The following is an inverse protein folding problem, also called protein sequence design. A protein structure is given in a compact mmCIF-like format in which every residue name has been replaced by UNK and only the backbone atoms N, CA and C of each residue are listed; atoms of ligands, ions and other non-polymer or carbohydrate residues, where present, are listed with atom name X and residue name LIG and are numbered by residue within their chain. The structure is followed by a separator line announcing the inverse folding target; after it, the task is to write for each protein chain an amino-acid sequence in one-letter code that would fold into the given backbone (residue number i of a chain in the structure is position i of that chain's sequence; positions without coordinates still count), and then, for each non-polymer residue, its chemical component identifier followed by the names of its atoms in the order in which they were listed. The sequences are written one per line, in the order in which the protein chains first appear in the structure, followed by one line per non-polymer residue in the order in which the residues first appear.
data_IF_861638306434
#
_entry.id   IF_861638306434
#
_cell.length_a   1.000
_cell.length_b   1.000
_cell.length_c   1.000
_cell.angle_alpha   90.00
_cell.angle_beta   90.00
_cell.angle_gamma   90.00
#
_symmetry.space_group_name_H-M   'P 1'
#
loop_
_entity.id
_entity.type
_entity.pdbx_description
1 polymer ?
#
# COMPACT_ATOMS: atom_id res chain seq x y z
N UNK A 1 7.79 20.85 -9.38
CA UNK A 1 6.57 20.50 -8.53
C UNK A 1 6.65 19.14 -8.10
N UNK A 2 7.11 19.46 -6.99
CA UNK A 2 6.82 18.34 -5.79
C UNK A 2 5.24 17.81 -5.79
N UNK A 3 4.82 16.74 -5.97
CA UNK A 3 3.41 16.56 -6.22
C UNK A 3 3.47 15.79 -4.45
N UNK A 4 2.67 16.07 -3.73
CA UNK A 4 2.43 15.45 -2.47
C UNK A 4 0.65 15.54 -2.44
N UNK A 5 0.58 14.48 -1.46
CA UNK A 5 -1.03 14.48 -0.80
C UNK A 5 -0.57 14.85 0.63
N UNK A 6 -0.98 15.82 0.85
CA UNK A 6 -1.34 16.04 2.33
C UNK A 6 -2.65 15.97 2.89
N UNK A 7 -2.48 14.84 4.02
CA UNK A 7 -3.68 14.39 4.81
C UNK A 7 -4.56 16.11 5.27
N UNK A 8 -3.83 16.80 5.55
CA UNK A 8 -4.51 17.98 5.36
C UNK A 8 -5.13 18.79 4.60
N UNK A 9 -5.27 18.51 3.32
CA UNK A 9 -5.87 18.78 2.16
C UNK A 9 -6.99 18.43 1.69
N UNK A 10 -7.44 16.95 2.33
CA UNK A 10 -8.93 16.34 2.71
C UNK A 10 -9.78 17.01 3.43
N UNK A 11 -11.26 17.51 2.82
CA UNK A 11 -12.01 18.69 3.20
C UNK A 11 -12.84 17.55 4.38
N UNK A 12 -12.52 17.53 5.62
CA UNK A 12 -13.19 18.00 6.67
C UNK A 12 -12.56 17.78 7.84
N UNK A 13 -13.15 18.68 9.28
CA UNK A 13 -12.40 19.12 10.43
C UNK A 13 -12.63 17.88 11.66
N UNK A 14 -11.61 17.69 12.15
CA UNK A 14 -11.49 16.88 13.36
C UNK A 14 -11.15 15.63 13.68
N UNK A 15 -10.43 14.60 12.49
CA UNK A 15 -10.05 13.45 12.39
C UNK A 15 -8.23 13.85 12.42
N UNK A 16 -7.74 13.07 13.63
CA UNK A 16 -6.21 12.95 13.65
C UNK A 16 -5.69 11.75 12.25
N UNK A 17 -5.33 11.86 11.49
CA UNK A 17 -4.76 10.71 10.61
C UNK A 17 -4.04 10.17 11.40
N UNK A 18 -3.46 8.86 11.19
CA UNK A 18 -2.38 7.67 11.80
C UNK A 18 -1.11 8.26 10.93
N UNK A 19 -0.83 8.62 9.70
CA UNK A 19 0.07 9.38 9.06
C UNK A 19 -0.34 10.10 8.73
N UNK A 20 0.17 11.35 8.42
CA UNK A 20 -0.28 13.07 7.78
C UNK A 20 0.43 12.96 6.74
N UNK A 21 1.45 12.09 5.79
CA UNK A 21 1.99 12.14 4.83
C UNK A 21 2.42 10.52 4.54
N UNK A 22 2.45 10.09 3.13
CA UNK A 22 3.29 9.38 2.53
C UNK A 22 4.43 10.08 1.63
N UNK A 23 5.54 9.79 2.01
CA UNK A 23 6.34 10.62 1.89
C UNK A 23 7.05 10.75 0.17
N UNK A 24 7.74 11.31 -0.53
CA UNK A 24 8.27 10.95 -1.52
C UNK A 24 9.94 10.54 -1.34
N UNK A 25 10.44 9.38 -1.84
CA UNK A 25 12.03 8.62 -1.49
C UNK A 25 12.05 8.25 -0.30
N UNK A 26 10.81 7.69 0.29
CA UNK A 26 10.37 7.26 1.31
C UNK A 26 10.01 5.62 1.31
N UNK A 27 9.98 4.40 2.02
CA UNK A 27 9.03 3.08 1.46
C UNK A 27 8.19 3.01 2.90
N UNK A 28 6.91 3.35 2.98
CA UNK A 28 5.79 2.42 3.87
C UNK A 28 5.50 0.96 4.02
N UNK A 29 5.70 0.79 4.87
CA UNK A 29 5.12 -0.67 4.94
C UNK A 29 3.78 -0.85 6.05
N UNK A 30 2.71 -1.88 4.77
CA UNK A 30 1.28 -1.78 5.79
C UNK A 30 1.07 -3.09 5.95
N UNK A 31 0.81 -3.50 6.94
CA UNK A 31 0.65 -5.18 7.08
C UNK A 31 -0.45 -5.80 8.17
N UNK A 32 -0.96 -6.80 7.83
CA UNK A 32 -2.26 -7.09 8.80
C UNK A 32 -2.90 -8.19 8.02
N UNK A 33 -4.01 -7.89 8.33
CA UNK A 33 -5.39 -9.17 7.45
C UNK A 33 -5.48 -8.81 6.12
N UNK A 34 -5.63 -9.68 5.42
CA UNK A 34 -5.88 -9.62 3.94
C UNK A 34 -7.19 -8.93 3.72
N UNK A 35 -7.79 -8.75 4.11
CA UNK A 35 -9.51 -8.03 3.99
C UNK A 35 -8.80 -6.61 4.42
N UNK A 36 -8.10 -6.10 5.19
CA UNK A 36 -7.92 -5.06 5.67
C UNK A 36 -6.78 -4.51 4.70
N UNK A 37 -5.93 -4.70 4.18
CA UNK A 37 -4.87 -4.47 3.39
C UNK A 37 -5.46 -4.14 1.74
N UNK A 38 -6.46 -4.56 1.42
CA UNK A 38 -7.60 -4.75 0.15
C UNK A 38 -8.23 -3.20 0.28
N UNK A 39 -8.63 -2.66 1.70
CA UNK A 39 -9.43 -1.71 1.99
C UNK A 39 -8.26 -0.62 1.89
N UNK A 40 -6.88 -0.88 2.55
CA UNK A 40 -5.89 0.22 2.21
C UNK A 40 -5.22 0.76 0.95
N UNK A 41 -5.24 -0.45 0.62
CA UNK A 41 -4.65 -0.49 -0.85
C UNK A 41 -5.98 0.46 -1.73
N UNK A 42 -7.39 0.37 -2.01
CA UNK A 42 -8.26 0.92 -2.40
C UNK A 42 -8.38 2.15 -1.66
N UNK A 43 -8.20 2.46 -0.88
CA UNK A 43 -8.33 3.80 0.09
C UNK A 43 -7.30 5.01 -0.45
N UNK A 44 -6.11 4.38 -0.22
CA UNK A 44 -4.69 4.76 -1.12
C UNK A 44 -4.71 5.23 -2.43
N UNK A 45 -5.11 4.32 -3.55
CA UNK A 45 -5.38 4.41 -5.01
C UNK A 45 -6.04 5.48 -5.24
N UNK A 46 -7.19 5.96 -4.71
CA UNK A 46 -8.84 6.54 -4.75
C UNK A 46 -8.01 7.84 -4.55
N UNK A 47 -7.24 8.06 -2.98
CA UNK A 47 -6.77 9.20 -2.64
C UNK A 47 -6.12 10.07 -3.75
N UNK A 48 -5.36 9.11 -4.30
CA UNK A 48 -4.33 9.62 -5.41
C UNK A 48 -4.52 9.96 -6.63
N UNK A 49 -5.73 9.09 -7.26
CA UNK A 49 -6.68 9.44 -8.33
C UNK A 49 -7.39 10.85 -8.13
N UNK A 50 -7.86 11.02 -7.00
CA UNK A 50 -8.65 12.05 -6.76
C UNK A 50 -8.25 13.30 -6.35
N UNK A 51 -6.60 13.44 -6.69
CA UNK A 51 -5.72 14.44 -6.61
C UNK A 51 -5.29 14.74 -8.36
N UNK A 52 -5.84 13.82 -8.87
CA UNK A 52 -5.15 13.78 -10.39
C UNK A 52 -4.18 13.47 -10.53
N UNK A 53 -3.36 12.12 -9.65
CA UNK A 53 -2.25 11.68 -10.16
C UNK A 53 -2.36 10.09 -10.24
N UNK A 54 -1.30 9.40 -11.05
CA UNK A 54 -1.73 8.41 -11.16
C UNK A 54 -1.18 6.89 -9.98
N UNK A 55 -1.96 5.81 -10.16
CA UNK A 55 -1.10 4.93 -9.22
C UNK A 55 -0.19 3.48 -9.75
N UNK A 56 0.48 3.42 -9.29
CA UNK A 56 0.64 1.70 -9.79
C UNK A 56 1.05 1.02 -9.01
N UNK A 57 -0.04 0.18 -8.98
CA UNK A 57 -0.20 -1.48 -8.12
C UNK A 57 0.70 -2.40 -8.84
N UNK A 58 1.54 -2.76 -8.18
CA UNK A 58 2.67 -3.51 -8.36
C UNK A 58 1.93 -5.12 -7.68
N UNK A 59 1.03 -5.67 -8.15
CA UNK A 59 0.71 -7.18 -7.39
C UNK A 59 1.47 -8.82 -7.47
N UNK A 60 1.52 -9.12 -6.33
CA UNK A 60 2.07 -10.52 -6.19
C UNK A 60 1.15 -11.49 -5.88
N UNK A 61 0.82 -12.30 -6.97
CA UNK A 61 -0.39 -13.03 -6.72
C UNK A 61 -0.08 -14.38 -7.37
N UNK A 62 -0.45 -15.51 -6.25
CA UNK A 62 -0.44 -17.02 -6.91
C UNK A 62 -1.15 -17.07 -7.87
N UNK A 63 -1.17 -17.90 -9.01
CA UNK A 63 -1.66 -18.16 -10.60
C UNK A 63 -2.56 -18.65 -9.92
N UNK A 64 -3.55 -19.29 -9.04
CA UNK A 64 -4.71 -20.39 -8.34
C UNK A 64 -5.48 -18.84 -7.70
N UNK A 65 -5.03 -17.71 -7.29
CA UNK A 65 -5.87 -16.95 -7.28
C UNK A 65 -6.62 -16.47 -8.22
N UNK A 66 -8.08 -16.49 -8.14
CA UNK A 66 -9.25 -16.24 -8.95
C UNK A 66 -9.48 -14.55 -9.32
N UNK A 67 -8.89 -13.66 -8.22
CA UNK A 67 -8.85 -12.15 -8.46
C UNK A 67 -7.96 -11.52 -7.50
N UNK A 68 -7.17 -10.16 -8.33
CA UNK A 68 -6.12 -9.30 -8.33
C UNK A 68 -6.71 -8.41 -7.37
N UNK A 69 -7.38 -7.84 -7.79
CA UNK A 69 -8.11 -6.39 -7.61
C UNK A 69 -9.07 -6.40 -8.10
N UNK A 70 -10.40 -6.47 -6.84
CA UNK A 70 -11.71 -5.70 -7.08
C UNK A 70 -12.32 -4.36 -7.25
N UNK A 71 -13.01 -4.10 -9.50
CA UNK A 71 -12.86 -3.31 -9.57
C UNK A 71 -14.01 -2.20 -8.91
N UNK A 72 -15.33 -3.40 -8.77
CA UNK A 72 -16.51 -2.46 -8.46
C UNK A 72 -16.23 -2.12 -6.85
N UNK A 73 -15.70 -2.83 -5.72
CA UNK A 73 -15.02 -2.16 -4.43
C UNK A 73 -14.35 -1.05 -4.56
N UNK A 74 -12.74 -1.03 -5.44
CA UNK A 74 -12.55 0.26 -6.03
C UNK A 74 -13.14 1.03 -5.82
N UNK A 75 -14.49 1.04 -7.46
CA UNK A 75 -15.22 2.36 -7.35
C UNK A 75 -15.85 2.74 -7.01
N UNK A 76 -16.26 1.79 -5.40
CA UNK A 76 -17.32 2.40 -4.47
C UNK A 76 -16.18 3.22 -3.41
N UNK A 77 -14.95 3.14 -3.52
CA UNK A 77 -13.80 3.95 -2.76
C UNK A 77 -13.99 5.41 -3.22
N UNK A 78 -13.88 5.52 -4.77
CA UNK A 78 -13.93 6.63 -5.82
C UNK A 78 -14.95 6.91 -5.79
N UNK A 79 -16.20 6.77 -5.45
CA UNK A 79 -17.39 7.28 -5.43
C UNK A 79 -17.58 8.20 -3.62
N UNK A 80 -16.87 7.29 -3.02
CA UNK A 80 -17.08 8.51 -1.30
C UNK A 80 -15.69 9.51 -1.93
N UNK A 81 -14.52 8.98 -2.47
CA UNK A 81 -13.64 10.28 -2.59
C UNK A 81 -14.89 11.18 -3.73
N UNK A 82 -15.98 11.49 -3.63
CA UNK A 82 -16.71 12.46 -4.80
C UNK A 82 -15.72 12.56 -6.11
N UNK A 83 -15.16 11.19 -6.88
CA UNK A 83 -14.50 11.12 -8.22
C UNK A 83 -15.55 9.95 -8.90
N UNK A 84 -15.29 10.24 -10.04
CA UNK A 84 -16.31 9.54 -11.07
C UNK A 84 -15.23 8.13 -11.09
N UNK A 85 -15.98 7.38 -10.90
CA UNK A 85 -15.05 5.97 -11.32
C UNK A 85 -14.51 5.55 -12.32
N UNK A 86 -15.30 5.73 -13.38
CA UNK A 86 -14.63 5.36 -14.91
C UNK A 86 -13.16 6.56 -15.13
N UNK A 87 -13.02 7.92 -14.50
CA UNK A 87 -12.51 8.33 -14.48
C UNK A 87 -11.03 8.55 -13.45
N UNK A 88 -11.54 8.09 -12.43
CA UNK A 88 -10.49 7.56 -11.54
C UNK A 88 -9.89 6.38 -11.92
N UNK A 89 -10.78 5.16 -12.42
CA UNK A 89 -10.11 3.49 -12.95
C UNK A 89 -8.53 4.06 -13.85
N UNK A 90 -9.15 4.97 -14.76
CA UNK A 90 -7.96 5.43 -15.65
C UNK A 90 -6.74 5.67 -15.02
N UNK A 91 -6.87 6.15 -14.39
CA UNK A 91 -5.37 6.66 -13.21
C UNK A 91 -4.61 5.83 -12.89
N UNK A 92 -5.44 4.39 -12.47
CA UNK A 92 -5.15 3.38 -11.72
C UNK A 92 -4.66 1.89 -12.51
N UNK A 93 -3.01 2.32 -12.54
CA UNK A 93 -1.96 1.21 -13.45
C UNK A 93 -1.90 -0.18 -12.60
N UNK A 94 -1.78 -1.55 -12.76
CA UNK A 94 -1.52 -2.11 -12.69
C UNK A 94 -1.02 -3.49 -13.65
N UNK A 95 0.40 -3.56 -12.25
CA UNK A 95 1.21 -4.84 -13.13
C UNK A 95 1.24 -6.24 -11.72
N UNK A 96 0.64 -7.04 -12.77
CA UNK A 96 0.31 -8.38 -12.07
C UNK A 96 1.43 -9.21 -12.37
N UNK A 97 2.14 -9.73 -11.18
CA UNK A 97 3.97 -10.77 -11.08
C UNK A 97 3.24 -11.55 -10.56
N UNK A 98 3.05 -13.07 -11.68
CA UNK A 98 2.57 -14.66 -10.93
C UNK A 98 3.78 -15.50 -10.68
N UNK A 99 4.72 -14.84 -10.85
CA UNK A 99 6.09 -15.82 -10.57
C UNK A 99 7.30 -14.99 -9.63
N UNK A 100 7.91 -15.84 -9.42
CA UNK A 100 8.98 -15.06 -8.18
C UNK A 100 10.04 -14.29 -9.84
N UNK A 101 10.41 -15.17 -10.76
CA UNK A 101 11.38 -14.69 -11.99
C UNK A 101 10.36 -13.35 -12.12
N UNK A 102 9.31 -13.09 -12.31
CA UNK A 102 9.13 -11.90 -12.83
C UNK A 102 9.19 -10.57 -11.43
N UNK A 103 8.67 -11.05 -10.93
CA UNK A 103 9.18 -9.95 -9.08
C UNK A 103 10.53 -9.48 -9.26
N UNK A 104 11.71 -10.52 -9.65
CA UNK A 104 13.20 -10.47 -9.80
C UNK A 104 13.48 -9.60 -11.07
N UNK A 105 13.17 -10.02 -11.89
CA UNK A 105 13.12 -9.11 -13.02
C UNK A 105 12.10 -8.04 -13.91
N UNK A 106 11.10 -7.83 -12.63
CA UNK A 106 10.38 -6.30 -13.43
C UNK A 106 11.45 -5.21 -13.30
N UNK A 107 11.66 -4.50 -14.57
CA UNK A 107 11.97 -3.45 -14.40
C UNK A 107 11.30 -2.05 -14.56
N UNK A 108 11.24 -1.29 -13.01
CA UNK A 108 11.01 -0.79 -12.42
C UNK A 108 10.91 0.54 -13.37
N UNK A 109 12.11 0.61 -13.85
CA UNK A 109 12.62 2.07 -14.68
C UNK A 109 11.77 2.11 -15.50
N UNK A 110 12.01 1.48 -16.56
CA UNK A 110 10.75 1.26 -17.55
C UNK A 110 9.54 1.38 -17.50
N UNK A 111 9.00 0.40 -16.51
CA UNK A 111 7.71 0.85 -16.25
C UNK A 111 7.43 2.13 -15.42
N UNK A 112 7.96 2.66 -15.26
CA UNK A 112 8.03 4.05 -14.11
C UNK A 112 7.97 5.18 -15.25
N UNK A 113 8.96 5.01 -16.13
CA UNK A 113 9.15 6.00 -17.40
C UNK A 113 7.71 6.19 -18.31
N UNK A 114 6.92 4.85 -18.55
CA UNK A 114 5.72 4.95 -18.88
C UNK A 114 4.49 5.29 -18.90
N UNK A 115 4.57 4.73 -17.23
CA UNK A 115 3.00 5.11 -16.56
C UNK A 115 3.27 6.52 -15.47
N UNK A 116 4.01 7.15 -15.27
CA UNK A 116 4.78 8.11 -14.50
C UNK A 116 3.62 8.25 -13.35
N UNK A 117 3.72 7.64 -12.73
CA UNK A 117 2.85 7.72 -10.80
C UNK A 117 3.09 8.45 -10.54
N UNK A 118 2.49 8.87 -9.49
CA UNK A 118 2.59 9.93 -8.39
C UNK A 118 2.77 8.79 -7.17
N UNK A 119 2.22 7.40 -6.75
CA UNK A 119 2.73 6.37 -6.08
C UNK A 119 2.65 5.11 -6.55
N UNK A 120 3.77 4.31 -5.99
CA UNK A 120 3.97 2.77 -6.20
C UNK A 120 3.35 1.84 -5.07
N UNK A 121 2.30 0.95 -5.30
CA UNK A 121 2.07 0.16 -4.41
C UNK A 121 2.56 -1.36 -4.68
N UNK A 122 3.15 -1.68 -3.77
CA UNK A 122 3.98 -3.49 -3.79
C UNK A 122 2.79 -4.04 -3.10
N UNK A 123 2.00 -4.70 -4.05
CA UNK A 123 0.74 -5.51 -2.99
C UNK A 123 0.97 -6.79 -2.92
N UNK A 124 1.03 -7.12 -1.71
CA UNK A 124 0.90 -8.60 -1.08
C UNK A 124 2.38 -9.58 -1.31
N UNK A 125 3.45 -8.60 -1.33
CA UNK A 125 4.83 -9.01 -1.97
C UNK A 125 5.34 -10.09 -1.76
N UNK A 126 5.00 -11.32 -0.20
CA UNK A 126 5.71 -11.87 0.56
C UNK A 126 4.56 -13.00 -0.26
N UNK A 127 4.15 -13.12 -1.13
CA UNK A 127 2.73 -14.40 -1.64
C UNK A 127 3.43 -14.73 -2.28
N UNK A 128 4.59 -15.02 -3.23
CA UNK A 128 5.12 -15.55 -4.08
C UNK A 128 6.60 -16.04 -3.50
N UNK A 129 6.72 -15.57 -1.91
CA UNK A 129 8.29 -15.71 -1.48
C UNK A 129 8.27 -16.96 -0.26
N UNK A 130 8.54 -18.49 -0.10
CA UNK A 130 8.64 -19.30 0.83
C UNK A 130 10.12 -18.81 1.55
N UNK A 131 10.00 -18.76 3.13
CA UNK A 131 10.89 -18.33 3.99
C UNK A 131 12.27 -19.38 3.24
N UNK A 132 12.28 -20.07 2.79
CA UNK A 132 13.64 -20.18 2.07
C UNK A 132 14.49 -19.50 0.97
N UNK A 133 13.37 -18.70 0.42
CA UNK A 133 13.50 -17.80 -0.97
C UNK A 133 13.46 -16.21 -0.71
N UNK A 134 13.60 -16.05 0.66
CA UNK A 134 13.55 -14.70 1.49
C UNK A 134 14.93 -14.04 0.40
N UNK A 135 16.05 -14.92 0.02
CA UNK A 135 16.74 -13.53 -0.73
C UNK A 135 16.05 -13.36 -2.21
N UNK A 136 15.47 -14.01 -2.49
CA UNK A 136 14.55 -13.56 -3.90
C UNK A 136 13.86 -12.27 -3.72
N UNK A 137 12.99 -12.34 -2.37
CA UNK A 137 12.45 -11.16 -2.26
C UNK A 137 13.26 -9.64 -2.19
N UNK A 138 14.62 -9.67 -1.22
CA UNK A 138 15.09 -8.74 -1.12
C UNK A 138 15.64 -8.67 -2.40
N UNK A 139 16.18 -9.55 -3.15
CA UNK A 139 16.80 -8.85 -4.82
C UNK A 139 15.40 -8.23 -5.58
N UNK A 140 13.85 -8.42 -5.08
CA UNK A 140 13.06 -7.83 -5.90
C UNK A 140 12.97 -6.30 -4.89
N UNK A 141 12.41 -6.68 -4.00
CA UNK A 141 12.59 -5.03 -3.13
C UNK A 141 13.79 -4.57 -3.15
N UNK A 142 15.17 -4.87 -3.57
CA UNK A 142 16.27 -4.23 -3.94
C UNK A 142 16.20 -3.40 -5.36
N UNK A 143 15.37 -4.08 -6.22
CA UNK A 143 14.96 -3.46 -7.40
C UNK A 143 13.50 -2.42 -7.54
N UNK A 144 12.92 -2.56 -6.62
CA UNK A 144 11.81 -1.42 -6.26
C UNK A 144 12.68 -0.30 -5.87
N UNK A 145 13.83 -0.17 -5.12
CA UNK A 145 14.35 0.91 -4.64
C UNK A 145 14.14 2.14 -6.09
N UNK A 146 14.60 1.47 -6.86
CA UNK A 146 14.52 2.71 -7.92
C UNK A 146 13.11 3.29 -7.75
N UNK A 147 11.80 2.97 -7.44
CA UNK A 147 10.95 4.03 -7.11
C UNK A 147 11.56 5.38 -6.27
N UNK A 148 12.00 4.66 -4.94
CA UNK A 148 12.61 5.97 -4.03
C UNK A 148 13.67 6.72 -5.03
N UNK A 149 14.09 6.24 -5.31
CA UNK A 149 15.65 6.80 -5.93
C UNK A 149 15.07 8.12 -6.92
N UNK A 150 13.73 7.73 -7.81
CA UNK A 150 13.00 8.51 -8.62
C UNK A 150 12.40 9.67 -7.46
N UNK A 151 12.62 9.77 -6.45
CA UNK A 151 11.44 10.30 -5.41
C UNK A 151 10.28 10.27 -5.42
N UNK A 152 9.91 8.99 -5.85
CA UNK A 152 8.86 8.71 -5.69
C UNK A 152 8.04 7.74 -4.55
N UNK A 153 6.79 7.61 -3.84
CA UNK A 153 6.50 7.54 -2.56
C UNK A 153 6.38 5.78 -2.92
N UNK A 154 6.80 4.83 -1.94
CA UNK A 154 6.90 3.15 -2.18
C UNK A 154 5.97 2.82 -1.08
N UNK A 155 4.66 1.94 -1.35
CA UNK A 155 4.18 1.56 -0.61
C UNK A 155 4.21 0.18 -0.13
N UNK A 156 4.52 -0.53 0.80
CA UNK A 156 4.54 -2.20 0.31
C UNK A 156 3.76 -2.70 1.24
N UNK A 157 2.37 -3.32 0.95
CA UNK A 157 1.82 -4.11 1.42
C UNK A 157 2.27 -5.96 1.98
N UNK A 158 2.24 -6.21 3.17
CA UNK A 158 2.76 -7.72 3.54
C UNK A 158 1.64 -8.01 4.82
N UNK A 159 0.95 -9.42 4.16
CA UNK A 159 0.31 -10.02 5.19
C UNK A 159 0.79 -10.05 6.74
N UNK A 160 -0.20 -10.17 7.78
CA UNK A 160 0.71 -10.44 8.97
C UNK A 160 1.57 -12.18 8.59
N UNK A 161 2.36 -12.27 9.79
CA UNK A 161 2.87 -13.86 10.02
C UNK A 161 1.69 -14.40 10.43
N UNK A 162 1.58 -15.59 10.12
CA UNK A 162 1.21 -16.97 10.47
C UNK A 162 1.61 -17.60 11.49
N UNK A 163 3.27 -17.44 11.22
CA UNK A 163 4.34 -18.41 12.49
C UNK A 163 4.80 -17.26 13.69
N UNK A 164 4.18 -16.32 13.38
CA UNK A 164 4.67 -15.35 14.43
C UNK A 164 3.60 -14.02 14.29
N UNK A 165 3.02 -13.98 14.87
CA UNK A 165 1.55 -13.29 15.13
C UNK A 165 2.34 -11.79 15.64
N UNK A 166 1.92 -10.49 15.26
CA UNK A 166 2.05 -9.43 15.08
C UNK A 166 3.02 -9.18 14.53
N UNK A 167 3.95 -9.49 13.65
CA UNK A 167 4.90 -9.49 12.77
C UNK A 167 4.13 -9.67 11.16
N UNK A 168 4.85 -8.63 10.31
CA UNK A 168 5.04 -8.63 8.83
C UNK A 168 5.59 -10.20 8.57
N UNK A 169 4.75 -11.04 7.62
CA UNK A 169 5.32 -12.15 6.84
C UNK A 169 6.17 -11.46 5.98
N UNK A 170 7.20 -12.12 6.21
CA UNK A 170 8.20 -11.84 5.33
C UNK A 170 9.94 -11.92 6.22
N UNK A 171 10.84 -11.53 5.54
CA UNK A 171 12.49 -11.22 6.09
C UNK A 171 12.20 -9.93 7.10
N UNK A 172 13.01 -9.82 8.08
CA UNK A 172 13.27 -8.73 9.21
C UNK A 172 13.56 -7.60 8.72
N UNK A 173 14.16 -7.57 7.50
CA UNK A 173 14.40 -6.80 6.57
C UNK A 173 13.57 -5.70 6.26
N UNK A 174 12.44 -6.39 5.88
CA UNK A 174 10.89 -5.41 5.52
C UNK A 174 10.75 -4.30 6.31
N UNK A 175 10.86 -4.50 7.64
CA UNK A 175 11.13 -3.61 8.43
C UNK A 175 12.31 -2.33 8.45
N UNK A 176 13.20 -2.79 8.51
CA UNK A 176 14.43 -2.19 7.96
C UNK A 176 14.86 -1.07 6.58
N UNK A 177 14.01 -1.83 5.79
CA UNK A 177 13.90 -0.93 4.30
C UNK A 177 13.02 -0.06 4.77
N UNK A 178 11.74 -0.27 5.37
CA UNK A 178 10.66 0.61 5.58
C UNK A 178 11.03 2.09 6.54
N UNK A 179 10.72 3.64 6.04
CA UNK A 179 11.25 4.47 7.27
C UNK A 179 9.64 4.55 8.47
N UNK A 180 8.40 3.86 7.53
CA UNK A 180 7.37 3.83 7.82
C UNK A 180 6.78 2.59 8.43
N UNK A 181 6.23 2.28 9.44
CA UNK A 181 5.56 0.52 9.54
C UNK A 181 4.04 1.11 10.13
N UNK A 182 3.29 0.40 9.24
CA UNK A 182 1.59 0.42 9.97
C UNK A 182 1.28 -1.02 9.93
N UNK A 183 0.57 -1.48 11.31
CA UNK A 183 -0.29 -2.94 11.42
C UNK A 183 -1.37 -2.58 11.36
N UNK A 184 -2.80 -3.27 10.96
CA UNK A 184 -3.69 -3.41 10.55
C UNK A 184 -4.18 -4.63 11.27
N UNK A 185 -5.24 -4.48 11.92
CA UNK A 185 -5.87 -5.17 12.95
C UNK A 185 -7.30 -5.09 13.28
N UNK A 186 -7.77 -6.29 12.60
CA UNK A 186 -9.58 -6.41 13.15
C UNK A 186 -10.02 -6.25 14.44
N UNK A 187 -10.98 -5.88 14.67
CA UNK A 187 -11.25 -6.54 16.10
C UNK A 187 -12.46 -6.85 16.17
N UNK A 188 -12.85 -7.21 17.32
CA UNK A 188 -14.90 -7.95 17.62
C UNK A 188 -15.38 -6.52 17.46
N UNK A 189 -16.82 -6.49 16.57
CA UNK A 189 -17.57 -5.65 17.03
C UNK A 189 -17.65 -4.80 15.58
N UNK A 190 -16.78 -4.97 14.50
CA UNK A 190 -16.51 -3.98 13.31
C UNK A 190 -15.56 -3.03 13.33
N UNK A 191 -14.33 -2.93 14.42
CA UNK A 191 -13.76 -2.50 14.59
C UNK A 191 -12.18 -2.68 13.68
N UNK A 192 -11.38 -1.68 13.28
CA UNK A 192 -10.01 -2.03 13.00
C UNK A 192 -9.32 -1.44 13.50
N UNK A 193 -8.16 -1.52 13.81
CA UNK A 193 -6.89 -1.33 14.78
C UNK A 193 -5.52 -0.82 13.91
N UNK A 194 -5.21 0.70 13.41
CA UNK A 194 -4.53 0.82 12.95
C UNK A 194 -3.41 1.25 13.90
N UNK A 195 -1.92 0.87 13.87
CA UNK A 195 -0.93 1.59 14.53
C UNK A 195 0.24 1.37 13.92
N UNK A 196 0.93 2.69 14.48
CA UNK A 196 2.37 2.94 13.91
C UNK A 196 3.12 2.20 14.41
N UNK A 197 4.09 1.51 13.98
CA UNK A 197 5.02 0.76 14.89
C UNK A 197 6.15 1.37 14.56
N UNK A 198 6.24 1.78 13.57
CA UNK A 198 7.72 2.78 13.27
C UNK A 198 7.50 3.73 12.72
N UNK A 199 8.25 4.75 12.77
CA UNK A 199 7.95 6.00 12.30
C UNK A 199 9.17 7.77 12.45
N UNK A 200 10.07 7.90 11.88
CA UNK A 200 10.56 8.88 12.24
C UNK A 200 10.65 9.69 12.78
N UNK A 201 9.10 10.36 12.86
CA UNK A 201 8.26 11.91 12.44
C UNK A 201 7.62 11.93 13.88
N UNK A 202 6.99 10.28 14.10
CA UNK A 202 6.15 10.80 15.22
C UNK A 202 6.04 8.97 16.40
N UNK A 203 5.93 8.94 17.45
CA UNK A 203 6.11 8.24 18.16
C UNK A 203 4.78 7.19 18.39
N UNK A 204 5.11 6.06 18.37
CA UNK A 204 4.02 4.57 18.30
C UNK A 204 2.83 5.23 18.75
N UNK A 205 1.99 4.79 17.93
CA UNK A 205 0.16 5.52 18.38
C UNK A 205 -0.74 4.07 17.77
N UNK A 206 -1.64 4.08 18.17
CA UNK A 206 -2.72 2.78 17.36
C UNK A 206 -4.70 4.27 17.57
N UNK A 207 -5.02 3.43 16.53
CA UNK A 207 -5.73 4.53 15.97
C UNK A 207 -7.39 3.75 16.23
N UNK A 208 -8.00 3.52 16.05
CA UNK A 208 -9.17 3.10 15.75
C UNK A 208 -10.55 3.58 15.29
N UNK A 209 -10.78 2.60 14.06
CA UNK A 209 -11.56 2.84 12.95
C UNK A 209 -13.07 2.28 13.19
N UNK A 210 -13.95 2.16 12.40
CA UNK A 210 -14.75 1.87 12.18
C UNK A 210 -14.69 0.86 10.74
N UNK A 211 -14.84 -0.55 10.53
CA UNK A 211 -14.89 -1.41 9.60
C UNK A 211 -15.59 -0.61 7.88
N UNK A 212 -16.11 0.06 8.15
CA UNK A 212 -17.02 0.54 7.09
C UNK A 212 -16.30 1.37 6.29
N UNK A 213 -16.19 1.16 4.73
CA UNK A 213 -16.20 1.69 3.37
C UNK A 213 -15.74 3.07 4.12
N UNK A 214 -16.70 4.02 4.25
CA UNK A 214 -16.45 5.53 5.10
C UNK A 214 -15.26 5.26 6.08
N UNK A 215 -15.01 4.52 6.85
CA UNK A 215 -14.38 4.95 7.73
C UNK A 215 -13.10 4.64 7.82
N UNK A 216 -12.71 4.01 6.45
CA UNK A 216 -11.09 4.16 6.15
C UNK A 216 -10.31 5.37 6.20
N UNK A 217 -11.31 6.56 5.80
CA UNK A 217 -11.08 7.38 5.74
C UNK A 217 -9.89 8.28 6.53
N UNK A 218 -8.83 8.33 7.35
CA UNK A 218 -8.11 8.65 8.24
C UNK A 218 -6.79 7.68 8.63
N UNK A 219 -6.41 6.74 7.78
CA UNK A 219 -5.45 5.81 7.59
C UNK A 219 -4.61 6.20 6.59
N UNK A 220 -4.06 6.84 5.98
CA UNK A 220 -3.52 7.75 5.16
C UNK A 220 -4.08 9.24 4.73
#
# INVERSE_FOLDING_TARGET
MDTFIRASELPRKGREYLIEEIRPGTATLVYGQVELLEKALYRLVSAWASSGERSLIVSFVDYHESQVIDTYTLAEYMLSENMDPEAGLKLVYLATLYNKRQAVSLDYKRVLDHVRPGVVALYRVSRLFKHAEYPLLLSALSRAREVMMRGLPLVVFVDESQSRRGLPEGPAYLLHFSSTVIRLKGLRGGYIEASLVKSPWRRERSEFFESNIRAVEGWF
#
